data_IF_274379182615
#
_entry.id   IF_274379182615
#
_cell.length_a   1.000
_cell.length_b   1.000
_cell.length_c   1.000
_cell.angle_alpha   90.00
_cell.angle_beta   90.00
_cell.angle_gamma   90.00
#
_symmetry.space_group_name_H-M   'P 1'
#
loop_
_entity.id
_entity.type
_entity.pdbx_description
1 polymer ?
#
# COMPACT_ATOMS: atom_id res chain seq x y z
N UNK A 1 -9.79 65.80 -35.82
CA UNK A 1 -10.17 65.85 -37.26
C UNK A 1 -10.23 64.76 -37.84
N UNK A 2 -11.29 64.37 -38.32
CA UNK A 2 -11.52 62.88 -39.67
C UNK A 2 -11.06 61.88 -39.61
N UNK A 3 -11.58 60.47 -39.20
CA UNK A 3 -12.90 59.99 -40.25
C UNK A 3 -12.73 60.18 -41.16
N UNK A 4 -13.04 58.90 -41.82
CA UNK A 4 -13.70 57.71 -43.17
C UNK A 4 -12.55 56.66 -43.23
N UNK A 5 -12.78 55.69 -43.80
CA UNK A 5 -14.29 54.97 -44.16
C UNK A 5 -13.68 53.75 -44.61
N UNK A 6 -14.73 52.60 -44.49
CA UNK A 6 -14.93 51.31 -45.15
C UNK A 6 -14.79 50.76 -46.68
N UNK A 7 -14.55 49.72 -47.01
CA UNK A 7 -14.94 48.73 -47.56
C UNK A 7 -14.84 47.06 -47.08
N UNK A 8 -16.11 46.89 -47.80
CA UNK A 8 -16.70 45.49 -47.48
C UNK A 8 -16.56 44.54 -48.97
N UNK A 9 -16.34 43.17 -48.50
CA UNK A 9 -16.58 41.68 -48.82
C UNK A 9 -16.57 41.36 -50.58
N UNK A 10 -16.11 39.85 -51.24
CA UNK A 10 -17.04 39.15 -50.62
C UNK A 10 -16.58 38.05 -49.95
N UNK A 11 -17.79 36.78 -49.86
CA UNK A 11 -17.55 35.82 -48.95
C UNK A 11 -17.19 34.83 -50.45
N UNK A 12 -16.65 33.52 -49.60
CA UNK A 12 -16.94 31.89 -49.74
C UNK A 12 -16.90 30.87 -51.00
N UNK A 13 -16.51 29.87 -51.27
CA UNK A 13 -16.59 28.83 -50.15
C UNK A 13 -15.83 28.14 -50.11
N UNK A 14 -16.11 26.75 -48.75
CA UNK A 14 -16.02 25.53 -48.59
C UNK A 14 -14.23 24.97 -48.00
N UNK A 15 -14.54 24.82 -46.87
CA UNK A 15 -13.60 23.78 -46.33
C UNK A 15 -14.28 23.46 -45.46
N UNK A 16 -14.22 21.80 -44.94
CA UNK A 16 -14.71 21.04 -44.14
C UNK A 16 -14.24 21.23 -42.41
N UNK A 17 -15.25 20.96 -41.43
CA UNK A 17 -14.93 21.33 -39.95
C UNK A 17 -13.72 20.42 -39.08
N UNK A 18 -12.72 21.03 -38.62
CA UNK A 18 -11.74 20.26 -38.16
C UNK A 18 -11.79 19.28 -36.73
N UNK A 19 -11.47 17.92 -36.71
CA UNK A 19 -11.22 16.94 -35.80
C UNK A 19 -10.52 17.51 -34.53
N UNK A 20 -10.51 17.30 -33.76
CA UNK A 20 -9.71 17.66 -32.36
C UNK A 20 -8.43 17.53 -32.73
N UNK A 21 -7.57 18.23 -31.83
CA UNK A 21 -6.30 18.41 -31.79
C UNK A 21 -6.01 17.25 -31.02
N UNK A 22 -4.63 16.80 -31.47
CA UNK A 22 -4.02 15.80 -30.77
C UNK A 22 -3.01 16.24 -29.70
N UNK A 23 -2.91 15.78 -28.21
CA UNK A 23 -2.16 16.47 -27.40
C UNK A 23 -0.29 16.24 -27.97
N UNK A 24 0.45 17.30 -27.88
CA UNK A 24 1.74 17.52 -27.90
C UNK A 24 2.86 16.59 -26.71
N UNK A 25 3.58 15.66 -26.98
CA UNK A 25 4.35 15.01 -26.27
C UNK A 25 4.99 16.00 -25.01
N UNK A 26 5.68 16.10 -23.98
CA UNK A 26 6.38 17.14 -23.42
C UNK A 26 8.49 16.70 -23.68
N UNK A 27 8.67 18.00 -23.73
CA UNK A 27 10.22 17.55 -24.16
C UNK A 27 11.19 17.46 -23.14
N UNK A 28 11.33 17.13 -22.27
CA UNK A 28 12.16 16.78 -21.07
C UNK A 28 13.26 15.69 -21.25
N UNK A 29 12.70 14.39 -22.48
CA UNK A 29 13.38 13.24 -22.69
C UNK A 29 14.77 13.39 -23.79
N UNK A 30 15.39 14.17 -23.29
CA UNK A 30 16.85 14.12 -24.11
C UNK A 30 17.74 13.94 -23.26
N UNK A 31 18.91 12.80 -23.39
CA UNK A 31 20.31 12.40 -22.80
C UNK A 31 20.70 11.74 -21.37
N UNK A 32 20.42 10.64 -21.50
CA UNK A 32 22.38 10.45 -21.40
C UNK A 32 22.08 8.77 -21.77
N UNK A 33 23.73 8.62 -22.68
CA UNK A 33 24.10 7.24 -23.09
C UNK A 33 25.62 6.94 -22.42
N UNK A 34 25.46 5.74 -21.60
CA UNK A 34 26.86 5.39 -21.66
C UNK A 34 26.35 4.08 -21.53
N UNK A 35 27.42 2.90 -22.12
CA UNK A 35 27.57 1.64 -22.89
C UNK A 35 28.29 1.19 -21.63
N UNK A 36 27.67 -0.84 -21.48
CA UNK A 36 28.56 -1.71 -21.05
C UNK A 36 28.36 -2.78 -22.03
N UNK A 37 29.32 -3.30 -22.52
CA UNK A 37 29.35 -4.59 -23.12
C UNK A 37 29.11 -5.98 -22.10
N UNK A 38 27.93 -6.67 -22.61
CA UNK A 38 27.77 -7.93 -21.68
C UNK A 38 28.84 -9.14 -22.74
N UNK A 39 29.60 -9.80 -22.43
CA UNK A 39 30.65 -11.28 -23.03
C UNK A 39 29.00 -12.19 -22.41
N UNK A 40 29.01 -13.20 -23.33
CA UNK A 40 28.51 -14.45 -23.55
C UNK A 40 29.26 -15.77 -22.88
N UNK A 41 28.87 -16.40 -21.79
CA UNK A 41 29.09 -17.63 -21.87
C UNK A 41 28.55 -18.60 -21.47
N UNK A 42 28.28 -19.14 -22.63
CA UNK A 42 27.66 -20.92 -22.26
C UNK A 42 28.05 -22.04 -21.07
N UNK A 43 26.50 -22.24 -20.75
CA UNK A 43 27.03 -23.35 -19.56
C UNK A 43 26.25 -24.88 -20.02
N UNK A 44 27.30 -25.78 -19.99
CA UNK A 44 26.63 -27.28 -20.35
C UNK A 44 25.58 -27.75 -18.81
N UNK A 45 24.21 -28.35 -18.83
CA UNK A 45 23.56 -29.12 -17.99
C UNK A 45 24.53 -30.57 -17.66
N UNK A 46 23.74 -30.95 -16.93
CA UNK A 46 23.12 -32.01 -16.17
C UNK A 46 22.01 -32.77 -15.19
N UNK A 47 21.37 -33.15 -15.58
CA UNK A 47 20.36 -34.15 -14.79
C UNK A 47 20.87 -34.99 -13.50
N UNK A 48 20.26 -35.20 -12.39
CA UNK A 48 20.11 -36.32 -12.12
C UNK A 48 20.20 -36.42 -10.22
N UNK A 49 19.28 -37.16 -9.93
CA UNK A 49 18.11 -37.04 -8.66
C UNK A 49 18.24 -37.46 -7.73
N UNK A 50 17.60 -37.34 -6.41
CA UNK A 50 17.42 -37.99 -5.59
C UNK A 50 16.27 -37.28 -4.47
N UNK A 51 15.61 -38.23 -3.92
CA UNK A 51 14.55 -38.15 -2.85
C UNK A 51 15.57 -38.38 -1.66
N UNK A 52 14.94 -37.67 -0.56
CA UNK A 52 14.98 -38.40 0.98
C UNK A 52 14.03 -37.45 1.75
N UNK A 53 13.46 -38.11 2.62
CA UNK A 53 12.82 -37.75 3.65
C UNK A 53 12.29 -36.59 4.30
N UNK A 54 11.32 -36.37 4.33
CA UNK A 54 10.34 -35.46 4.99
C UNK A 54 10.78 -35.90 6.61
N UNK A 55 11.56 -35.68 7.41
CA UNK A 55 12.08 -35.53 8.85
C UNK A 55 10.49 -34.92 9.61
N UNK A 56 9.51 -35.34 10.10
CA UNK A 56 8.96 -34.43 10.66
C UNK A 56 9.23 -34.08 11.98
N UNK A 57 9.83 -33.00 12.12
CA UNK A 57 10.00 -31.94 13.25
C UNK A 57 9.65 -32.48 14.09
N UNK A 58 9.66 -33.32 15.68
CA UNK A 58 9.07 -32.63 16.61
C UNK A 58 9.32 -31.80 17.30
N UNK A 59 8.78 -30.98 17.47
CA UNK A 59 8.56 -29.82 18.15
C UNK A 59 10.10 -29.54 19.31
N UNK A 60 10.70 -28.30 18.86
CA UNK A 60 11.61 -27.87 20.25
C UNK A 60 11.04 -27.16 21.11
N UNK A 61 11.02 -27.64 22.15
CA UNK A 61 10.59 -26.80 23.73
C UNK A 61 11.01 -25.43 23.35
N UNK A 62 10.07 -24.16 23.29
CA UNK A 62 10.50 -22.88 22.76
C UNK A 62 11.45 -22.70 23.51
N UNK A 63 12.61 -21.87 23.19
CA UNK A 63 14.08 -21.31 23.58
C UNK A 63 13.56 -19.81 23.51
N UNK A 64 12.45 -19.14 23.74
CA UNK A 64 12.65 -17.67 23.84
C UNK A 64 12.08 -17.20 25.45
N UNK A 65 13.18 -16.11 25.10
CA UNK A 65 13.10 -15.24 26.66
C UNK A 65 11.61 -14.44 26.65
N UNK A 66 10.75 -14.59 27.57
CA UNK A 66 10.01 -13.92 27.68
C UNK A 66 10.37 -12.75 28.81
N UNK A 67 10.10 -11.25 28.14
CA UNK A 67 9.95 -10.18 29.11
C UNK A 67 9.01 -9.24 29.28
N UNK A 68 8.79 -9.43 30.08
CA UNK A 68 7.49 -8.67 31.12
C UNK A 68 7.85 -7.97 31.99
N UNK A 69 9.39 -7.32 31.73
CA UNK A 69 9.33 -5.93 32.94
C UNK A 69 10.60 -5.21 32.40
N UNK A 70 10.65 -3.96 33.02
CA UNK A 70 11.16 -2.89 32.32
C UNK A 70 13.03 -2.82 32.05
N UNK A 71 13.05 -3.51 33.47
CA UNK A 71 14.70 -3.76 33.63
C UNK A 71 15.20 -5.29 32.57
N UNK A 72 14.57 -5.99 32.33
CA UNK A 72 14.89 -6.95 31.61
C UNK A 72 14.77 -6.30 30.19
N UNK A 73 13.31 -5.83 29.74
CA UNK A 73 13.14 -4.92 28.22
C UNK A 73 14.95 -4.21 28.07
N UNK A 74 15.05 -3.03 28.96
CA UNK A 74 16.29 -2.45 28.74
C UNK A 74 17.53 -3.18 28.45
N UNK A 75 17.79 -4.23 29.23
CA UNK A 75 18.91 -5.20 29.02
C UNK A 75 19.01 -5.56 27.56
N UNK A 76 17.57 -6.04 27.15
CA UNK A 76 17.55 -6.14 25.74
C UNK A 76 17.73 -5.61 24.96
N UNK A 77 17.50 -4.41 24.63
CA UNK A 77 17.83 -3.08 23.88
C UNK A 77 19.04 -2.79 24.01
N UNK A 78 20.05 -2.90 25.25
CA UNK A 78 21.43 -3.00 24.81
C UNK A 78 21.97 -3.73 24.15
N UNK A 79 21.32 -5.18 24.16
CA UNK A 79 21.86 -6.19 23.89
C UNK A 79 21.96 -6.21 22.62
N UNK A 80 20.70 -5.84 21.50
CA UNK A 80 20.05 -5.43 20.33
C UNK A 80 20.94 -4.52 19.41
N UNK A 81 21.07 -3.45 20.29
CA UNK A 81 21.87 -2.16 19.62
C UNK A 81 23.31 -2.31 19.30
N UNK A 82 23.32 -2.14 17.48
CA UNK A 82 24.91 -2.99 17.11
C UNK A 82 24.81 -4.36 16.89
N UNK A 83 24.20 -4.92 16.49
CA UNK A 83 23.87 -6.25 16.09
C UNK A 83 23.61 -6.09 14.73
N UNK A 84 24.16 -6.66 13.74
CA UNK A 84 23.84 -6.58 11.85
C UNK A 84 22.46 -6.45 11.69
N UNK A 85 21.76 -7.39 12.08
CA UNK A 85 20.40 -7.34 12.00
C UNK A 85 19.39 -8.48 13.47
N UNK A 86 18.07 -7.88 13.40
CA UNK A 86 16.97 -8.62 13.86
C UNK A 86 15.98 -8.75 13.34
N UNK A 87 15.10 -10.16 13.62
CA UNK A 87 13.99 -10.21 12.86
C UNK A 87 12.73 -9.75 13.95
N UNK A 88 12.03 -9.30 13.19
CA UNK A 88 11.49 -8.34 14.23
C UNK A 88 9.50 -8.89 13.22
N UNK A 89 8.50 -9.22 14.66
CA UNK A 89 7.01 -9.32 13.97
C UNK A 89 6.29 -8.80 15.24
N UNK A 90 5.29 -8.30 14.79
CA UNK A 90 4.25 -8.06 15.97
C UNK A 90 2.79 -8.56 15.70
N UNK A 91 2.22 -8.32 17.15
CA UNK A 91 0.53 -8.93 16.87
C UNK A 91 0.09 -8.25 18.00
N UNK A 92 -1.08 -8.08 17.04
CA UNK A 92 -2.03 -6.68 17.37
C UNK A 92 -3.41 -6.29 17.49
N UNK A 93 -4.41 -5.60 18.00
CA UNK A 93 -5.43 -5.69 18.01
C UNK A 93 -6.40 -4.22 17.23
N UNK A 94 -7.01 -4.23 16.43
CA UNK A 94 -7.65 -2.83 15.86
C UNK A 94 -9.82 -3.13 15.59
N UNK A 95 -10.12 -4.29 15.99
CA UNK A 95 -11.91 -3.96 16.22
C UNK A 95 -12.02 -3.16 16.94
N UNK A 96 -11.76 -3.43 18.06
CA UNK A 96 -12.41 -2.41 19.21
C UNK A 96 -12.09 -0.71 19.19
N UNK A 97 -11.27 -0.65 19.02
CA UNK A 97 -9.90 0.80 19.12
C UNK A 97 -9.91 1.47 17.35
N UNK A 98 -9.85 2.53 17.42
CA UNK A 98 -9.56 3.36 16.03
C UNK A 98 -8.36 2.75 15.19
N UNK A 99 -6.91 3.23 16.12
CA UNK A 99 -5.78 3.16 16.20
C UNK A 99 -5.75 1.19 16.89
N UNK A 100 -4.54 0.97 15.89
CA UNK A 100 -3.83 -0.57 16.51
C UNK A 100 -3.23 -0.25 17.72
N UNK A 101 -3.40 -1.55 18.68
CA UNK A 101 -2.89 -1.47 20.23
C UNK A 101 -1.68 -2.94 19.69
N UNK A 102 -0.86 -2.24 19.91
CA UNK A 102 0.41 -3.66 20.28
C UNK A 102 0.00 -4.13 20.96
N UNK A 103 0.28 -5.67 21.21
CA UNK A 103 -0.37 -6.89 22.27
C UNK A 103 0.91 -7.57 22.38
N UNK A 104 1.78 -7.64 21.61
CA UNK A 104 3.32 -8.63 21.49
C UNK A 104 4.24 -7.58 20.70
N UNK A 105 5.25 -7.90 20.96
CA UNK A 105 6.38 -7.67 20.11
C UNK A 105 7.40 -8.78 19.89
N UNK A 106 7.75 -9.37 18.61
CA UNK A 106 8.75 -10.24 18.71
C UNK A 106 10.32 -9.94 18.06
N UNK A 107 11.15 -10.89 18.93
CA UNK A 107 12.60 -10.22 18.50
C UNK A 107 13.20 -11.30 18.77
N UNK A 108 13.64 -11.45 17.14
CA UNK A 108 15.47 -12.82 17.04
C UNK A 108 16.51 -12.32 16.06
N UNK A 109 17.79 -12.68 17.22
CA UNK A 109 19.05 -12.12 16.85
C UNK A 109 20.00 -13.93 16.77
N UNK A 110 20.96 -13.40 16.58
CA UNK A 110 22.08 -14.75 16.00
C UNK A 110 22.16 -15.15 17.52
N UNK A 111 22.10 -14.82 18.67
CA UNK A 111 22.08 -15.32 19.74
C UNK A 111 20.55 -15.70 21.05
N UNK A 112 19.41 -15.54 20.21
CA UNK A 112 18.34 -15.77 20.88
C UNK A 112 16.38 -15.27 20.29
N UNK A 113 15.89 -15.64 20.84
CA UNK A 113 14.67 -14.79 20.86
C UNK A 113 14.10 -14.69 22.01
N UNK A 114 13.12 -13.29 21.43
CA UNK A 114 12.74 -12.59 23.01
C UNK A 114 11.08 -12.42 22.47
N UNK A 115 10.14 -12.71 23.05
CA UNK A 115 8.74 -11.95 23.14
C UNK A 115 8.77 -11.26 24.44
N UNK A 116 8.17 -9.87 23.80
CA UNK A 116 8.11 -8.54 24.50
C UNK A 116 6.95 -8.39 24.97
N UNK A 117 6.87 -8.25 26.35
CA UNK A 117 4.64 -7.90 26.48
C UNK A 117 4.77 -6.14 26.78
N UNK A 118 4.18 -5.75 25.40
CA UNK A 118 4.05 -3.70 25.47
C UNK A 118 3.45 -3.95 26.66
N UNK A 119 1.96 -4.37 27.35
CA UNK A 119 1.27 -4.11 28.29
C UNK A 119 2.15 -3.84 29.72
N UNK A 120 3.01 -4.98 29.94
CA UNK A 120 4.16 -4.28 30.98
C UNK A 120 5.36 -3.66 30.98
N UNK A 121 5.73 -3.28 29.42
CA UNK A 121 6.94 -2.29 29.42
C UNK A 121 6.67 -1.00 28.59
N UNK A 122 7.31 0.06 29.25
CA UNK A 122 7.49 0.89 28.28
C UNK A 122 8.38 0.73 27.11
N UNK A 123 8.13 0.67 25.79
CA UNK A 123 8.44 0.46 24.40
C UNK A 123 9.46 1.94 24.36
N UNK A 124 9.26 3.10 24.39
CA UNK A 124 10.45 4.30 23.79
C UNK A 124 11.48 3.28 24.25
N UNK A 125 11.97 2.88 24.55
CA UNK A 125 13.79 1.96 24.44
C UNK A 125 13.77 1.41 23.03
N UNK A 126 12.88 0.97 22.42
CA UNK A 126 12.59 0.14 21.06
C UNK A 126 13.11 1.27 20.17
N UNK A 127 13.09 2.48 20.00
CA UNK A 127 13.54 3.48 19.53
C UNK A 127 15.03 3.43 19.25
N UNK A 128 15.68 3.47 19.83
CA UNK A 128 17.03 3.41 19.86
C UNK A 128 17.50 2.23 18.70
N UNK A 129 16.71 0.93 18.79
CA UNK A 129 16.74 -0.31 17.83
C UNK A 129 16.59 0.25 16.77
N UNK A 130 15.78 0.93 16.73
CA UNK A 130 14.84 1.33 15.37
C UNK A 130 16.08 2.13 14.72
N UNK A 131 16.28 3.58 15.28
CA UNK A 131 17.11 4.39 14.72
C UNK A 131 18.39 3.82 14.53
N UNK A 132 18.61 3.05 15.13
CA UNK A 132 20.34 2.34 14.53
C UNK A 132 20.04 1.94 13.15
N UNK A 133 21.41 1.76 12.98
CA UNK A 133 22.08 0.79 11.83
C UNK A 133 21.74 -0.40 11.74
N UNK A 134 21.12 -1.07 12.65
CA UNK A 134 21.01 -2.40 12.60
C UNK A 134 19.82 -2.91 11.25
N UNK A 135 19.83 -3.64 10.90
CA UNK A 135 18.57 -4.02 9.94
C UNK A 135 17.72 -5.05 10.51
N UNK A 136 16.29 -4.08 10.59
CA UNK A 136 14.85 -4.83 11.00
C UNK A 136 14.20 -5.90 9.80
N UNK A 137 14.25 -7.24 10.07
CA UNK A 137 13.99 -8.14 8.90
C UNK A 137 12.53 -8.40 9.50
N UNK A 138 11.88 -8.28 8.42
CA UNK A 138 10.63 -8.41 8.94
C UNK A 138 9.83 -8.96 7.48
N UNK A 139 8.74 -9.30 8.21
CA UNK A 139 7.88 -10.05 6.29
C UNK A 139 6.50 -9.33 6.28
N UNK A 140 5.96 -8.58 5.11
CA UNK A 140 4.92 -8.04 5.02
C UNK A 140 4.58 -6.92 5.88
N UNK A 141 5.75 -5.97 6.45
CA UNK A 141 5.90 -5.36 7.27
C UNK A 141 4.59 -4.19 7.09
N UNK A 142 3.98 -3.63 6.31
CA UNK A 142 3.17 -2.80 5.96
C UNK A 142 2.54 -2.39 7.14
N UNK A 143 1.53 -3.44 8.00
CA UNK A 143 0.81 -2.99 9.42
C UNK A 143 1.79 -2.88 10.41
N UNK A 144 2.80 -3.48 10.75
CA UNK A 144 3.83 -3.85 11.78
C UNK A 144 4.43 -2.27 12.07
N UNK A 145 5.11 -1.76 10.78
CA UNK A 145 5.08 -0.40 10.83
C UNK A 145 4.34 0.91 11.10
N UNK A 146 2.84 0.75 10.92
CA UNK A 146 1.66 1.51 11.16
C UNK A 146 1.51 1.07 13.04
N UNK A 147 1.87 -0.02 13.54
CA UNK A 147 2.29 -0.18 14.98
C UNK A 147 3.03 0.33 15.44
N UNK A 148 4.11 0.14 15.67
CA UNK A 148 5.38 0.77 15.73
C UNK A 148 5.50 1.89 15.97
N UNK A 149 5.22 2.90 14.99
CA UNK A 149 5.07 4.34 14.88
C UNK A 149 4.17 4.88 15.83
N UNK A 150 3.40 4.13 15.84
CA UNK A 150 2.07 4.38 17.23
C UNK A 150 3.01 3.94 18.59
N UNK A 151 3.48 3.25 18.67
CA UNK A 151 3.83 2.64 20.09
C UNK A 151 5.26 2.74 20.55
N UNK A 152 6.19 3.08 19.55
CA UNK A 152 7.74 3.72 19.86
C UNK A 152 7.81 5.03 19.14
N UNK A 153 7.11 5.81 18.33
CA UNK A 153 7.28 6.85 17.76
C UNK A 153 8.21 7.28 16.60
N UNK A 154 8.30 5.86 16.25
CA UNK A 154 9.93 6.23 14.71
C UNK A 154 9.10 4.24 13.92
N UNK A 155 10.28 3.99 12.92
CA UNK A 155 9.91 3.14 12.16
C UNK A 155 11.74 2.61 11.96
N UNK A 156 11.63 1.26 11.72
CA UNK A 156 12.89 1.29 11.17
C UNK A 156 13.89 2.05 10.62
N UNK A 157 14.59 2.56 10.62
CA UNK A 157 16.12 3.21 9.58
C UNK A 157 15.93 2.19 8.35
N UNK A 158 16.29 1.32 8.80
CA UNK A 158 17.29 0.04 7.96
C UNK A 158 15.97 -1.08 7.90
N UNK A 159 14.95 -0.96 6.93
CA UNK A 159 13.96 -2.25 6.94
C UNK A 159 14.15 -3.21 6.08
N UNK A 160 14.48 -4.40 5.54
CA UNK A 160 14.27 -5.24 5.03
C UNK A 160 13.26 -6.42 4.70
N UNK A 161 11.95 -6.39 3.97
CA UNK A 161 10.97 -6.88 4.11
C UNK A 161 11.26 -8.26 3.16
N UNK A 162 11.03 -9.70 3.67
CA UNK A 162 11.02 -10.65 3.10
C UNK A 162 10.10 -11.14 1.76
N UNK A 163 8.91 -10.57 2.29
CA UNK A 163 7.74 -10.35 1.31
C UNK A 163 7.68 -9.41 -0.03
N UNK A 164 8.61 -8.26 0.22
CA UNK A 164 9.10 -7.40 -0.93
C UNK A 164 9.86 -8.11 -1.58
N UNK A 165 11.31 -8.55 -1.45
CA UNK A 165 12.47 -9.33 -1.79
C UNK A 165 11.77 -10.46 -2.51
N UNK A 166 11.07 -11.45 -1.97
CA UNK A 166 10.20 -12.21 -2.76
C UNK A 166 9.83 -12.19 -3.84
N UNK A 167 9.68 -10.55 -3.87
CA UNK A 167 8.55 -10.64 -5.03
C UNK A 167 9.64 -10.22 -6.13
N UNK A 168 10.81 -9.94 -5.81
CA UNK A 168 11.96 -9.54 -7.16
C UNK A 168 12.50 -11.07 -7.37
N UNK A 169 12.18 -11.88 -6.89
CA UNK A 169 12.44 -13.40 -7.04
C UNK A 169 10.94 -13.72 -7.75
N UNK A 170 10.11 -13.32 -8.21
CA UNK A 170 8.90 -14.06 -9.11
C UNK A 170 7.86 -14.18 -7.99
N UNK A 171 7.80 -14.42 -6.54
CA UNK A 171 6.92 -14.76 -5.64
C UNK A 171 5.79 -13.57 -5.56
N UNK A 172 4.89 -13.53 -5.70
CA UNK A 172 3.50 -13.31 -5.43
C UNK A 172 3.26 -12.95 -4.49
N UNK A 173 3.11 -11.88 -3.52
CA UNK A 173 2.51 -12.22 -2.14
C UNK A 173 2.55 -12.91 -1.16
N UNK A 174 3.94 -14.03 -1.21
CA UNK A 174 4.15 -15.06 -0.57
C UNK A 174 3.88 -15.06 1.10
N UNK A 175 3.09 -16.30 1.70
CA UNK A 175 3.35 -15.87 2.92
C UNK A 175 4.94 -16.48 3.90
N UNK A 176 5.06 -15.77 4.84
CA UNK A 176 5.86 -16.65 5.92
C UNK A 176 6.13 -18.03 5.95
N UNK A 177 5.14 -18.66 6.11
CA UNK A 177 5.08 -20.32 5.83
C UNK A 177 5.41 -20.67 4.65
N UNK A 178 4.48 -20.18 3.31
CA UNK A 178 5.35 -20.61 1.78
C UNK A 178 6.82 -20.09 1.63
N UNK A 179 7.71 -19.09 2.35
CA UNK A 179 9.19 -18.73 2.18
C UNK A 179 9.97 -19.84 2.68
N UNK A 180 9.59 -19.78 4.30
CA UNK A 180 9.87 -20.72 4.66
C UNK A 180 10.20 -22.33 4.09
N UNK A 181 9.17 -22.69 3.70
CA UNK A 181 9.17 -24.48 2.69
C UNK A 181 9.96 -23.93 1.49
N UNK A 182 9.54 -22.93 0.62
CA UNK A 182 10.04 -22.89 -0.29
C UNK A 182 12.07 -22.33 -0.10
N UNK A 183 12.42 -21.82 0.33
CA UNK A 183 13.65 -21.03 0.63
C UNK A 183 14.41 -22.15 1.70
N UNK A 184 13.91 -22.47 2.98
CA UNK A 184 14.43 -23.29 3.48
C UNK A 184 14.04 -24.76 3.87
N UNK A 185 13.40 -25.21 3.05
CA UNK A 185 12.86 -26.50 2.81
C UNK A 185 12.22 -26.80 4.57
N UNK A 186 11.63 -25.77 5.38
CA UNK A 186 11.08 -26.49 6.78
C UNK A 186 9.66 -26.19 6.68
N UNK A 187 9.09 -25.98 7.42
CA UNK A 187 7.34 -26.31 7.81
C UNK A 187 7.45 -25.37 9.02
N UNK A 188 6.88 -24.33 9.21
CA UNK A 188 6.71 -23.56 10.58
C UNK A 188 5.28 -24.40 10.73
N UNK A 189 5.10 -24.41 11.70
CA UNK A 189 4.19 -24.95 13.09
C UNK A 189 2.42 -24.23 12.68
N UNK A 190 1.71 -25.35 12.70
CA UNK A 190 0.05 -24.47 12.65
C UNK A 190 -0.49 -24.00 13.36
N UNK A 191 -0.36 -22.58 13.92
CA UNK A 191 -0.99 -22.26 14.89
C UNK A 191 -2.28 -21.06 14.37
N UNK A 192 -2.66 -21.16 15.51
CA UNK A 192 -4.53 -20.11 15.32
C UNK A 192 -3.96 -18.55 15.34
N UNK A 193 -4.25 -18.03 14.35
CA UNK A 193 -3.55 -16.34 14.36
C UNK A 193 -4.94 -15.58 14.77
N UNK A 194 -6.16 -16.38 14.83
CA UNK A 194 -7.14 -15.38 14.99
C UNK A 194 -7.48 -15.48 16.70
N UNK A 195 -6.23 -15.46 17.85
CA UNK A 195 -6.88 -15.54 19.35
C UNK A 195 -6.56 -14.00 19.35
N UNK A 196 -7.32 -13.94 20.92
CA UNK A 196 -6.97 -12.53 21.87
C UNK A 196 -5.49 -12.69 22.44
N UNK A 197 -4.67 -11.63 21.59
CA UNK A 197 -3.63 -11.38 21.96
C UNK A 197 -3.27 -10.66 23.11
N UNK A 198 -4.82 -9.46 23.59
CA UNK A 198 -4.42 -8.89 24.49
C UNK A 198 -4.62 -9.65 25.73
N UNK A 199 -4.98 -10.77 26.49
CA UNK A 199 -5.20 -11.66 27.67
C UNK A 199 -3.74 -12.05 27.98
N UNK A 200 -3.70 -12.06 29.05
CA UNK A 200 -2.52 -12.28 29.89
C UNK A 200 -2.93 -13.35 31.17
N UNK A 201 -1.96 -14.21 31.24
CA UNK A 201 -1.01 -14.96 30.58
C UNK A 201 -1.33 -14.89 29.48
N UNK A 202 -0.16 -14.81 28.42
CA UNK A 202 -0.57 -15.89 27.22
C UNK A 202 -0.46 -17.14 27.51
N UNK A 203 -1.10 -17.96 26.43
CA UNK A 203 -0.80 -19.49 26.58
C UNK A 203 0.50 -20.13 25.35
N UNK A 204 0.89 -20.94 25.92
CA UNK A 204 2.09 -21.40 25.69
C UNK A 204 2.41 -21.78 24.33
N UNK A 205 0.86 -22.22 23.85
CA UNK A 205 0.39 -22.51 22.22
C UNK A 205 0.23 -21.02 21.28
N UNK A 206 0.26 -20.07 21.83
CA UNK A 206 0.61 -18.70 21.73
C UNK A 206 2.16 -17.91 21.29
N UNK A 207 2.91 -18.06 22.64
CA UNK A 207 3.95 -18.34 22.67
C UNK A 207 4.76 -18.52 21.70
N UNK A 208 4.55 -19.89 21.50
CA UNK A 208 5.19 -21.24 20.29
C UNK A 208 5.27 -20.55 19.06
N UNK A 209 3.52 -20.18 19.07
CA UNK A 209 3.14 -19.60 17.49
C UNK A 209 4.26 -18.16 17.47
N UNK A 210 4.27 -17.05 18.30
CA UNK A 210 4.83 -15.78 17.58
C UNK A 210 6.23 -15.77 17.70
N UNK A 211 6.47 -16.60 18.86
CA UNK A 211 8.04 -16.96 18.54
C UNK A 211 8.52 -17.71 16.95
N UNK A 212 7.56 -18.73 16.36
CA UNK A 212 7.86 -19.34 15.26
C UNK A 212 7.60 -18.25 13.81
N UNK A 213 7.21 -16.88 14.16
CA UNK A 213 6.85 -16.10 13.17
C UNK A 213 8.21 -15.46 12.72
N UNK A 214 9.10 -15.01 13.85
CA UNK A 214 10.71 -14.48 14.00
C UNK A 214 11.77 -15.50 14.04
N UNK A 215 11.35 -16.90 13.83
CA UNK A 215 13.01 -17.89 14.63
C UNK A 215 13.86 -17.97 13.04
N UNK A 216 12.86 -17.54 11.49
CA UNK A 216 13.39 -17.99 10.57
C UNK A 216 13.80 -16.57 9.04
N UNK A 217 13.09 -15.72 10.14
CA UNK A 217 13.69 -14.29 9.02
C UNK A 217 15.28 -13.93 8.76
N UNK A 218 15.87 -14.26 9.56
CA UNK A 218 17.38 -13.84 9.65
C UNK A 218 17.95 -14.87 8.58
N UNK A 219 17.61 -16.58 8.59
CA UNK A 219 17.49 -17.33 7.54
C UNK A 219 17.34 -17.14 6.11
N UNK A 220 16.27 -16.60 6.62
CA UNK A 220 15.44 -16.18 4.91
C UNK A 220 16.12 -14.63 4.67
N UNK A 221 16.32 -13.51 5.39
CA UNK A 221 17.34 -12.70 4.74
C UNK A 221 18.78 -12.64 4.13
N UNK A 222 19.77 -13.77 4.92
CA UNK A 222 20.72 -14.64 4.01
C UNK A 222 20.77 -14.89 2.87
N UNK A 223 19.54 -15.85 2.51
CA UNK A 223 18.94 -16.81 1.56
C UNK A 223 18.62 -15.74 0.38
N UNK A 224 17.89 -14.63 0.70
CA UNK A 224 17.16 -13.72 -0.56
C UNK A 224 18.43 -12.72 -0.69
N UNK A 225 19.42 -12.11 0.05
CA UNK A 225 20.38 -11.42 -0.77
C UNK A 225 21.34 -11.95 -1.46
N UNK A 226 21.22 -13.09 -1.11
CA UNK A 226 22.21 -14.20 -1.98
C UNK A 226 21.71 -14.43 -3.49
N UNK A 227 20.21 -14.86 -3.59
CA UNK A 227 19.62 -14.65 -4.66
C UNK A 227 19.17 -13.71 -5.32
N UNK A 228 18.98 -12.17 -4.24
CA UNK A 228 18.94 -11.43 -5.57
C UNK A 228 20.31 -10.34 -5.55
N UNK A 229 21.01 -10.56 -5.29
CA UNK A 229 22.66 -10.65 -5.66
C UNK A 229 23.16 -10.82 -6.86
N UNK A 230 22.72 -12.37 -6.69
CA UNK A 230 23.02 -13.54 -7.87
C UNK A 230 22.04 -12.71 -9.29
N UNK A 231 21.04 -12.15 -9.38
CA UNK A 231 20.55 -11.74 -10.43
C UNK A 231 20.56 -9.95 -10.75
N UNK A 232 21.20 -9.70 -9.82
CA UNK A 232 21.70 -8.05 -9.82
C UNK A 232 20.37 -7.23 -9.13
N UNK A 233 19.42 -7.83 -8.21
CA UNK A 233 18.49 -7.31 -8.07
C UNK A 233 18.33 -6.17 -6.91
N UNK A 234 19.45 -6.82 -6.02
CA UNK A 234 19.36 -6.51 -4.60
C UNK A 234 19.10 -5.05 -4.42
N UNK A 235 19.53 -4.32 -4.99
CA UNK A 235 19.29 -2.57 -4.56
C UNK A 235 18.15 -2.47 -4.82
N UNK A 236 17.66 -2.80 -6.03
CA UNK A 236 15.85 -2.97 -5.88
C UNK A 236 15.05 -3.07 -5.18
N UNK A 237 15.25 -4.64 -4.39
CA UNK A 237 14.55 -5.05 -3.13
C UNK A 237 14.52 -3.88 -1.96
N UNK A 238 15.91 -3.78 -2.03
CA UNK A 238 16.38 -2.47 -0.76
C UNK A 238 15.93 -1.16 -0.86
N UNK A 239 15.33 -0.53 -2.29
CA UNK A 239 14.95 0.79 -2.43
C UNK A 239 13.46 0.78 -2.00
N UNK A 240 12.90 -0.97 -2.25
CA UNK A 240 11.44 -0.64 -1.92
C UNK A 240 11.17 -0.74 -0.97
N UNK A 241 11.79 -1.44 0.10
CA UNK A 241 12.01 -1.90 1.34
C UNK A 241 11.82 -0.54 1.97
N UNK A 242 13.12 0.48 1.49
CA UNK A 242 12.68 1.59 2.00
C UNK A 242 12.08 2.82 1.41
N UNK A 243 11.11 2.89 0.55
CA UNK A 243 9.98 3.48 0.31
C UNK A 243 8.76 2.55 0.86
N UNK A 244 8.53 1.30 1.31
CA UNK A 244 7.57 1.02 2.55
C UNK A 244 7.84 1.77 3.94
N UNK A 245 9.32 1.74 4.22
CA UNK A 245 9.75 2.62 5.66
C UNK A 245 8.90 3.73 5.61
N UNK A 246 9.31 4.36 4.20
CA UNK A 246 9.46 5.88 4.13
C UNK A 246 7.81 6.40 3.84
N UNK A 247 6.76 5.67 3.28
CA UNK A 247 5.42 5.77 3.65
C UNK A 247 4.36 6.51 4.78
N UNK A 248 3.64 7.95 3.73
CA UNK A 248 3.38 8.54 4.85
C UNK A 248 2.01 7.85 5.36
N UNK A 249 2.37 7.23 6.92
CA UNK A 249 1.32 6.72 8.24
C UNK A 249 0.27 7.55 8.85
N UNK A 250 0.30 8.79 8.27
CA UNK A 250 -0.61 9.89 8.99
C UNK A 250 -2.09 9.78 8.33
N UNK A 251 -2.84 9.57 9.53
CA UNK A 251 -4.49 9.46 9.45
C UNK A 251 -5.07 10.47 8.40
N UNK A 252 -6.02 9.58 7.56
CA UNK A 252 -6.49 10.37 6.00
C UNK A 252 -6.95 11.73 6.50
N UNK A 253 -7.21 12.67 5.60
CA UNK A 253 -7.77 14.27 6.31
C UNK A 253 -9.49 13.71 6.35
N UNK A 254 -9.70 14.11 7.84
CA UNK A 254 -11.03 13.72 8.34
C UNK A 254 -12.40 14.33 7.26
N UNK A 255 -11.87 15.68 6.30
CA UNK A 255 -12.56 16.10 5.32
C UNK A 255 -12.80 14.82 4.18
N UNK A 256 -12.25 14.06 4.02
CA UNK A 256 -12.10 13.48 2.97
C UNK A 256 -13.07 11.74 3.59
N UNK A 257 -13.00 11.40 4.93
CA UNK A 257 -13.75 10.67 5.50
C UNK A 257 -15.13 9.89 4.62
N UNK A 258 -16.03 11.05 4.14
CA UNK A 258 -17.12 10.68 3.75
C UNK A 258 -17.18 9.52 2.25
N UNK A 259 -15.69 9.73 1.64
CA UNK A 259 -15.59 9.04 0.34
C UNK A 259 -15.15 7.47 0.41
N UNK A 260 -15.14 7.30 1.76
CA UNK A 260 -15.25 5.72 2.01
C UNK A 260 -16.52 5.11 2.24
N UNK A 261 -17.60 5.99 2.41
CA UNK A 261 -19.07 5.66 2.99
C UNK A 261 -19.72 5.42 0.91
N UNK A 262 -20.12 4.34 0.48
CA UNK A 262 -20.24 4.05 -1.07
C UNK A 262 -21.60 4.65 -1.07
N UNK A 263 -22.17 4.66 -0.36
CA UNK A 263 -24.08 5.63 -0.19
C UNK A 263 -23.43 6.82 -0.54
N UNK A 264 -22.20 7.54 0.05
CA UNK A 264 -22.13 9.22 -0.07
C UNK A 264 -21.87 9.26 -1.74
N UNK A 265 -21.69 8.57 -2.66
CA UNK A 265 -21.76 8.52 -3.62
C UNK A 265 -22.84 9.19 -4.66
N UNK A 266 -23.88 9.13 -4.33
CA UNK A 266 -25.78 9.67 -4.38
C UNK A 266 -25.79 10.53 -4.07
N UNK A 267 -25.08 11.43 -3.35
CA UNK A 267 -25.25 12.95 -2.29
C UNK A 267 -25.06 14.04 -3.40
N UNK A 268 -25.74 14.99 -3.73
CA UNK A 268 -25.63 16.44 -4.32
C UNK A 268 -26.21 17.29 -3.23
N UNK A 269 -25.46 18.44 -3.82
CA UNK A 269 -25.83 20.04 -3.25
C UNK A 269 -25.31 19.55 -2.09
N UNK A 270 -26.03 20.54 -0.73
CA UNK A 270 -25.83 20.51 0.55
C UNK A 270 -25.60 19.15 0.92
N UNK A 271 -26.36 18.26 0.41
CA UNK A 271 -26.23 16.93 1.32
C UNK A 271 -24.63 16.01 1.90
N UNK A 272 -23.72 16.60 0.78
CA UNK A 272 -22.43 16.32 0.34
C UNK A 272 -21.83 17.55 1.65
N UNK A 273 -21.64 18.70 1.97
CA UNK A 273 -21.50 19.27 2.70
C UNK A 273 -21.95 18.97 4.08
N UNK A 274 -22.77 18.12 4.40
CA UNK A 274 -23.67 18.02 5.55
C UNK A 274 -22.39 16.66 5.81
N UNK A 275 -22.89 15.18 4.88
CA UNK A 275 -21.77 14.65 4.76
C UNK A 275 -20.52 14.65 5.40
N UNK A 276 -19.46 15.51 4.42
CA UNK A 276 -18.47 15.88 4.58
C UNK A 276 -18.08 16.15 6.17
N UNK A 277 -18.64 17.35 6.39
CA UNK A 277 -18.57 17.69 8.07
C UNK A 277 -19.09 16.81 9.00
N UNK A 278 -19.99 15.92 8.92
CA UNK A 278 -20.25 14.97 9.83
C UNK A 278 -19.28 14.25 10.13
N UNK A 279 -19.54 13.58 8.94
CA UNK A 279 -17.86 11.95 8.80
C UNK A 279 -16.84 12.84 9.34
N UNK A 280 -16.25 14.11 9.13
CA UNK A 280 -14.79 15.04 9.64
C UNK A 280 -15.08 14.47 10.95
N UNK A 281 -16.54 15.24 12.04
CA UNK A 281 -16.38 15.39 13.09
C UNK A 281 -16.60 13.93 13.61
N UNK A 282 -16.72 13.19 13.06
CA UNK A 282 -16.84 11.67 13.18
C UNK A 282 -15.64 10.61 13.52
N UNK A 283 -14.75 11.15 12.97
CA UNK A 283 -13.45 10.89 12.37
C UNK A 283 -12.84 11.42 13.29
N UNK A 284 -12.69 12.89 14.07
CA UNK A 284 -11.79 13.47 14.41
C UNK A 284 -12.40 12.99 16.33
N UNK A 285 -13.51 12.71 16.52
CA UNK A 285 -13.92 12.11 17.62
C UNK A 285 -13.73 10.89 17.73
N UNK A 286 -13.69 9.53 16.46
CA UNK A 286 -13.45 8.43 16.52
C UNK A 286 -11.73 8.50 17.69
N UNK A 287 -11.31 9.35 16.23
CA UNK A 287 -9.51 8.99 16.85
C UNK A 287 -9.00 9.39 18.39
N UNK A 288 -10.26 11.03 18.72
CA UNK A 288 -9.57 11.35 19.87
C UNK A 288 -9.91 10.76 21.72
N UNK A 289 -11.15 9.91 20.39
CA UNK A 289 -11.89 8.67 22.22
C UNK A 289 -11.23 7.32 21.41
N UNK A 290 -10.75 7.28 20.87
CA UNK A 290 -9.61 5.79 20.06
C UNK A 290 -11.02 4.70 19.86
N UNK A 291 -11.89 5.11 19.32
CA UNK A 291 -13.30 4.20 19.13
C UNK A 291 -13.00 3.97 17.96
N UNK A 292 -13.51 2.88 17.17
CA UNK A 292 -14.17 2.63 15.81
C UNK A 292 -14.97 3.80 15.10
N UNK A 293 -14.60 4.48 14.29
CA UNK A 293 -15.85 5.25 13.55
C UNK A 293 -17.36 4.99 13.69
N UNK A 294 -17.58 3.76 13.49
CA UNK A 294 -19.47 3.07 13.54
C UNK A 294 -19.79 3.29 15.52
N UNK A 295 -18.81 3.19 16.17
CA UNK A 295 -19.45 3.51 17.67
C UNK A 295 -19.46 4.57 17.99
N UNK A 296 -19.26 5.87 17.40
CA UNK A 296 -18.92 7.33 17.13
C UNK A 296 -20.68 7.58 16.90
N UNK A 297 -20.51 6.78 15.36
CA UNK A 297 -21.43 7.12 14.65
C UNK A 297 -22.09 6.29 13.50
N UNK A 298 -22.92 5.57 13.54
CA UNK A 298 -23.37 4.67 12.94
C UNK A 298 -23.41 5.04 11.51
N UNK A 299 -22.76 4.56 9.99
CA UNK A 299 -23.04 4.75 9.00
C UNK A 299 -24.34 5.21 8.35
N UNK A 300 -25.25 4.52 9.27
CA UNK A 300 -26.70 4.76 8.44
C UNK A 300 -27.40 5.66 9.15
N UNK A 301 -26.72 6.19 10.17
CA UNK A 301 -27.36 7.38 10.64
C UNK A 301 -26.90 8.77 10.40
N UNK A 302 -25.65 8.70 10.03
CA UNK A 302 -24.57 9.84 9.46
C UNK A 302 -25.51 10.09 7.82
N UNK A 303 -25.74 9.04 7.12
CA UNK A 303 -26.18 8.97 5.91
C UNK A 303 -27.88 9.75 6.01
N UNK A 304 -28.39 8.93 6.79
CA UNK A 304 -29.95 9.88 7.35
C UNK A 304 -30.13 11.33 7.57
N UNK A 305 -28.62 11.47 8.25
CA UNK A 305 -28.88 13.24 8.59
C UNK A 305 -28.02 13.58 6.89
N UNK A 306 -27.47 13.20 6.32
CA UNK A 306 -26.73 13.67 5.21
C UNK A 306 -28.14 14.11 4.37
N UNK A 307 -28.77 12.97 4.17
CA UNK A 307 -30.08 13.33 3.12
C UNK A 307 -31.30 14.23 3.67
N UNK A 308 -31.34 14.31 5.54
CA UNK A 308 -32.58 15.30 5.87
C UNK A 308 -31.83 15.46 7.02
N UNK A 309 -31.03 16.85 6.85
CA UNK A 309 -30.48 17.50 7.95
C UNK A 309 -31.35 18.13 9.24
N UNK A 310 -31.28 17.55 10.60
CA UNK A 310 -31.98 17.89 11.46
C UNK A 310 -31.93 19.34 11.88
N UNK A 311 -33.34 19.84 12.08
CA UNK A 311 -33.14 21.22 12.36
C UNK A 311 -33.28 21.31 13.88
N UNK A 312 -33.08 20.69 14.69
CA UNK A 312 -33.28 20.65 16.29
C UNK A 312 -32.98 19.04 16.86
N UNK A 313 -33.10 19.17 17.69
CA UNK A 313 -32.58 17.70 19.04
C UNK A 313 -33.45 17.07 19.08
N UNK A 314 -34.74 17.53 18.54
CA UNK A 314 -36.24 16.89 18.77
C UNK A 314 -35.97 15.61 17.43
N UNK A 315 -35.76 16.69 16.07
CA UNK A 315 -35.65 15.80 14.96
C UNK A 315 -34.23 14.83 14.67
N UNK A 316 -33.23 15.71 15.60
CA UNK A 316 -32.02 14.63 15.63
C UNK A 316 -32.04 13.25 16.51
N UNK A 317 -33.37 13.09 17.49
CA UNK A 317 -33.37 12.10 18.12
C UNK A 317 -34.41 11.08 17.18
N UNK A 318 -35.20 11.34 16.10
CA UNK A 318 -35.82 10.51 15.88
C UNK A 318 -35.31 10.17 14.08
N UNK A 319 -34.03 10.31 14.07
CA UNK A 319 -32.93 9.85 12.94
C UNK A 319 -32.75 8.44 12.78
N UNK A 320 -32.92 8.11 11.64
CA UNK A 320 -32.82 6.30 11.66
C UNK A 320 -31.43 5.62 11.73
N UNK A 321 -31.33 4.87 12.29
CA UNK A 321 -30.06 4.62 12.80
C UNK A 321 -29.22 4.51 14.07
N UNK A 322 -30.28 6.12 14.50
CA UNK A 322 -29.45 6.55 15.71
C UNK A 322 -29.86 6.03 16.76
N UNK A 323 -29.84 5.18 18.13
CA UNK A 323 -30.52 4.89 19.33
C UNK A 323 -30.48 6.41 20.39
N UNK A 324 -31.38 6.65 20.27
CA UNK A 324 -31.77 8.11 21.58
C UNK A 324 -31.06 7.50 22.69
N UNK A 325 -31.11 6.39 23.56
CA UNK A 325 -30.04 5.93 24.15
C UNK A 325 -28.62 6.63 24.25
N UNK A 326 -27.67 6.48 22.93
CA UNK A 326 -26.72 6.49 22.77
C UNK A 326 -25.84 7.90 22.30
N UNK A 327 -27.63 8.57 22.92
CA UNK A 327 -26.85 10.17 22.26
C UNK A 327 -26.72 11.06 23.41
N UNK A 328 -25.58 11.23 23.90
CA UNK A 328 -24.65 12.35 24.96
C UNK A 328 -25.45 13.47 24.65
N UNK A 329 -25.97 14.47 25.13
CA UNK A 329 -26.41 15.80 24.93
C UNK A 329 -25.38 16.59 24.46
N UNK A 330 -24.16 16.46 24.87
CA UNK A 330 -23.09 17.28 24.16
C UNK A 330 -22.40 16.50 23.02
N UNK A 331 -22.82 14.86 22.39
CA UNK A 331 -22.69 14.69 21.39
C UNK A 331 -23.41 14.93 20.48
N UNK A 332 -24.79 15.46 20.84
CA UNK A 332 -26.04 16.07 19.96
C UNK A 332 -25.60 17.69 19.79
N UNK A 333 -25.02 18.03 20.53
CA UNK A 333 -25.12 19.30 20.12
C UNK A 333 -23.80 19.07 19.24
N UNK A 334 -22.47 18.64 19.42
CA UNK A 334 -21.91 18.25 18.81
C UNK A 334 -21.90 18.04 16.68
N UNK A 335 -22.72 16.98 16.98
CA UNK A 335 -23.42 16.98 15.51
C UNK A 335 -24.37 17.94 15.07
N UNK A 336 -24.93 18.60 15.62
CA UNK A 336 -25.97 19.86 15.19
C UNK A 336 -25.00 20.67 14.72
N UNK A 337 -23.56 21.01 16.03
CA UNK A 337 -22.97 22.09 14.94
C UNK A 337 -22.34 21.73 13.98
N UNK A 338 -21.85 20.12 13.36
CA UNK A 338 -21.53 19.74 12.27
C UNK A 338 -22.23 19.71 11.22
N UNK A 339 -23.53 19.71 11.29
CA UNK A 339 -24.45 20.00 10.73
C UNK A 339 -24.91 21.39 9.94
N UNK A 340 -24.63 21.91 11.14
CA UNK A 340 -24.34 23.97 10.82
C UNK A 340 -23.56 24.13 9.62
N UNK A 341 -22.07 23.37 10.36
CA UNK A 341 -21.02 23.56 9.38
C UNK A 341 -21.35 23.15 8.21
N UNK A 342 -21.75 21.94 7.75
CA UNK A 342 -21.93 21.18 6.22
C UNK A 342 -23.08 21.71 5.40
N UNK A 343 -24.05 22.37 5.99
CA UNK A 343 -25.19 23.27 5.52
C UNK A 343 -24.62 24.66 5.24
N UNK A 344 -23.88 25.32 5.88
CA UNK A 344 -23.11 26.62 5.50
C UNK A 344 -21.88 26.26 4.38
N UNK A 345 -21.51 25.17 4.12
CA UNK A 345 -20.18 24.71 3.42
C UNK A 345 -20.50 25.17 1.56
N UNK A 346 -19.66 25.71 1.27
CA UNK A 346 -19.86 26.17 -0.05
C UNK A 346 -19.09 25.39 -0.76
N UNK A 347 -19.93 25.33 -2.36
CA UNK A 347 -18.76 24.28 -2.94
C UNK A 347 -17.57 24.04 -3.43
N UNK A 348 -17.16 25.77 -3.39
CA UNK A 348 -15.32 25.48 -3.27
C UNK A 348 -14.87 24.86 -2.05
N UNK A 349 -15.23 24.61 -1.24
CA UNK A 349 -14.43 24.41 0.40
C UNK A 349 -15.03 22.60 0.27
N UNK A 350 -15.97 22.28 -0.83
CA UNK A 350 -16.31 20.45 -1.01
C UNK A 350 -15.24 20.06 -1.28
N UNK A 351 -14.85 18.65 -0.56
CA UNK A 351 -13.65 17.95 -0.23
C UNK A 351 -14.42 17.06 -1.86
N UNK A 352 -14.41 17.07 -2.79
CA UNK A 352 -14.80 15.98 -3.74
C UNK A 352 -13.74 14.50 -4.09
N UNK A 353 -14.15 13.41 -4.13
CA UNK A 353 -13.58 12.38 -4.49
C UNK A 353 -13.07 12.91 -6.16
N UNK A 354 -11.25 12.26 -6.04
CA UNK A 354 -11.20 12.92 -7.57
C UNK A 354 -12.19 12.03 -8.90
N UNK A 355 -12.56 13.03 -9.64
CA UNK A 355 -13.40 12.81 -10.70
C UNK A 355 -12.96 11.12 -11.44
N UNK A 356 -13.94 9.93 -10.71
CA UNK A 356 -14.05 8.68 -12.00
C UNK A 356 -14.23 9.00 -13.72
N UNK A 357 -14.62 10.39 -13.82
CA UNK A 357 -14.74 9.99 -15.47
C UNK A 357 -13.79 10.02 -16.14
N UNK A 358 -12.18 10.00 -15.98
CA UNK A 358 -11.06 9.86 -16.77
C UNK A 358 -11.08 8.50 -17.18
N UNK A 359 -11.61 7.55 -16.10
CA UNK A 359 -11.56 5.93 -15.83
C UNK A 359 -12.63 5.33 -16.98
N UNK A 360 -13.82 6.08 -17.59
CA UNK A 360 -14.13 5.33 -18.64
C UNK A 360 -13.65 5.33 -20.07
N UNK A 361 -13.56 6.65 -20.32
CA UNK A 361 -12.81 6.33 -21.61
C UNK A 361 -11.38 5.80 -22.14
N UNK A 362 -10.44 6.19 -20.46
CA UNK A 362 -8.79 5.15 -20.27
C UNK A 362 -8.72 3.92 -19.50
N UNK A 363 -9.91 3.38 -19.39
CA UNK A 363 -10.22 2.26 -18.69
C UNK A 363 -9.78 1.19 -19.55
N UNK A 364 -10.31 1.13 -21.11
CA UNK A 364 -9.35 0.07 -21.98
C UNK A 364 -7.79 0.25 -22.55
N UNK A 365 -7.15 1.28 -21.82
CA UNK A 365 -5.89 1.61 -22.35
C UNK A 365 -5.19 1.43 -20.65
N UNK A 366 -5.39 1.45 -19.79
CA UNK A 366 -4.85 0.89 -18.68
C UNK A 366 -5.01 -0.70 -18.40
N UNK A 367 -6.22 -1.26 -19.10
CA UNK A 367 -6.13 -2.95 -19.45
C UNK A 367 -5.28 -3.43 -19.86
N UNK A 368 -5.10 -2.88 -21.59
CA UNK A 368 -3.90 -3.05 -22.35
C UNK A 368 -2.61 -2.74 -22.13
N UNK A 369 -2.20 -1.79 -20.99
CA UNK A 369 -1.03 -1.40 -20.43
C UNK A 369 -0.52 -2.55 -19.03
N UNK A 370 -1.68 -2.55 -18.45
CA UNK A 370 -1.48 -4.12 -16.79
C UNK A 370 -1.48 -5.25 -17.79
N UNK A 371 -2.20 -5.72 -19.05
CA UNK A 371 -2.15 -6.96 -19.66
C UNK A 371 -0.46 -7.08 -20.11
N UNK A 372 0.51 -6.24 -21.06
CA UNK A 372 1.53 -6.05 -21.02
C UNK A 372 2.62 -6.35 -19.67
N UNK A 373 2.18 -5.33 -18.92
CA UNK A 373 2.75 -5.54 -17.61
C UNK A 373 2.95 -6.59 -16.76
N UNK A 374 1.93 -7.16 -17.29
CA UNK A 374 1.83 -9.11 -16.22
C UNK A 374 2.38 -10.20 -17.99
N UNK A 375 2.55 -9.38 -18.47
CA UNK A 375 3.69 -10.58 -19.50
C UNK A 375 5.35 -10.04 -19.23
N UNK A 376 5.01 -9.00 -19.19
CA UNK A 376 7.04 -8.31 -18.77
C UNK A 376 7.33 -9.22 -17.20
N UNK A 377 6.13 -8.72 -15.82
CA UNK A 377 6.71 -9.31 -15.14
C UNK A 377 6.73 -11.31 -14.90
N UNK A 378 6.08 -11.86 -15.62
CA UNK A 378 6.59 -12.73 -16.45
C UNK A 378 7.90 -13.42 -16.63
N UNK A 379 8.09 -12.67 -17.82
CA UNK A 379 9.08 -12.94 -18.19
C UNK A 379 10.55 -12.11 -17.68
N UNK A 380 10.57 -11.61 -16.67
CA UNK A 380 11.22 -11.09 -15.85
C UNK A 380 11.23 -11.80 -14.52
N UNK A 381 9.94 -13.07 -14.20
CA UNK A 381 10.15 -13.35 -13.10
C UNK A 381 10.25 -12.37 -11.92
N UNK A 382 9.50 -11.02 -11.89
CA UNK A 382 9.25 -10.15 -10.86
C UNK A 382 7.64 -9.94 -10.35
N UNK A 383 7.20 -10.16 -9.37
CA UNK A 383 5.89 -9.52 -8.77
C UNK A 383 5.16 -8.56 -9.77
N UNK A 384 4.16 -8.76 -10.58
CA UNK A 384 3.58 -7.76 -11.28
C UNK A 384 3.09 -6.23 -10.46
N UNK A 385 3.23 -6.31 -9.27
CA UNK A 385 2.87 -5.07 -8.17
C UNK A 385 4.17 -3.85 -8.22
N UNK A 386 5.31 -4.73 -7.82
CA UNK A 386 6.29 -4.34 -7.79
C UNK A 386 6.45 -3.47 -8.89
N UNK A 387 6.37 -3.98 -10.42
CA UNK A 387 6.83 -3.22 -11.19
C UNK A 387 5.82 -1.85 -11.49
N UNK A 388 4.26 -2.14 -11.67
CA UNK A 388 3.57 -1.11 -11.67
C UNK A 388 2.05 -1.76 -10.92
N UNK A 389 1.52 -0.62 -10.37
CA UNK A 389 0.35 -1.06 -9.70
C UNK A 389 -0.85 -0.31 -11.25
N UNK A 390 -2.09 -0.86 -10.98
CA UNK A 390 -3.38 0.01 -12.09
C UNK A 390 -3.17 1.25 -11.80
N UNK A 391 -3.00 2.38 -10.42
CA UNK A 391 -3.31 3.24 -10.26
C UNK A 391 -2.23 4.13 -11.04
N UNK A 392 -0.79 3.53 -10.98
CA UNK A 392 0.20 4.07 -11.56
C UNK A 392 0.07 4.15 -12.89
N UNK A 393 -0.93 3.24 -13.43
CA UNK A 393 -0.81 3.14 -15.10
C UNK A 393 -2.04 4.38 -15.20
N UNK A 394 -2.75 4.81 -14.47
CA UNK A 394 -3.94 5.59 -14.61
C UNK A 394 -3.24 6.85 -14.35
N UNK A 395 -2.20 7.19 -13.43
CA UNK A 395 -1.53 8.25 -13.30
C UNK A 395 -0.64 8.92 -14.57
N UNK A 396 -0.15 7.66 -15.24
CA UNK A 396 0.72 8.15 -16.48
C UNK A 396 -0.45 8.00 -17.52
N UNK A 397 -1.54 7.47 -17.90
CA UNK A 397 -2.40 7.94 -18.71
C UNK A 397 -3.17 9.54 -18.30
N UNK A 398 -3.23 9.98 -17.06
CA UNK A 398 -3.34 11.28 -16.89
C UNK A 398 -2.15 11.94 -16.89
N UNK A 399 -1.38 11.44 -17.04
CA UNK A 399 0.14 12.65 -17.34
C UNK A 399 0.63 13.19 -16.71
N UNK A 400 0.47 12.41 -15.28
CA UNK A 400 1.03 13.01 -13.72
C UNK A 400 2.71 13.11 -14.06
N UNK A 401 3.34 14.32 -13.80
CA UNK A 401 4.60 14.26 -13.14
C UNK A 401 4.38 13.66 -12.14
N UNK A 402 6.31 12.63 -12.13
CA UNK A 402 6.64 12.05 -10.80
C UNK A 402 5.97 10.33 -10.72
N UNK A 403 5.41 9.58 -11.79
CA UNK A 403 4.97 8.57 -11.47
C UNK A 403 6.22 8.21 -11.38
N UNK A 404 5.76 6.77 -10.23
CA UNK A 404 7.19 5.77 -9.89
C UNK A 404 7.50 5.09 -11.23
N UNK A 405 6.46 4.85 -12.32
CA UNK A 405 6.73 4.12 -13.41
C UNK A 405 8.63 4.90 -14.52
N UNK A 406 8.25 6.11 -14.27
CA UNK A 406 8.95 6.91 -14.77
C UNK A 406 10.52 7.14 -14.29
N UNK A 407 10.91 6.13 -13.17
CA UNK A 407 12.40 6.49 -12.62
C UNK A 407 12.89 5.30 -12.36
N UNK A 408 13.88 5.44 -12.26
CA UNK A 408 15.26 4.08 -11.86
C UNK A 408 14.44 3.15 -12.65
N UNK A 409 14.63 1.85 -11.71
CA UNK A 409 14.90 0.95 -12.98
C UNK A 409 13.82 0.02 -12.88
N UNK A 410 12.89 0.50 -12.44
CA UNK A 410 11.10 0.64 -12.99
C UNK A 410 11.04 0.80 -14.42
N UNK A 411 11.99 2.25 -14.70
CA UNK A 411 11.68 2.73 -16.44
C UNK A 411 12.28 1.81 -17.33
N UNK A 412 13.27 1.71 -17.06
CA UNK A 412 14.03 0.64 -17.68
C UNK A 412 13.39 -0.35 -18.25
N UNK A 413 12.55 -1.40 -17.05
CA UNK A 413 11.84 -2.25 -17.36
C UNK A 413 10.82 -2.47 -17.84
N UNK A 414 9.77 -1.46 -17.74
CA UNK A 414 8.77 -0.94 -17.84
C UNK A 414 8.55 0.01 -18.41
N UNK A 415 8.99 1.24 -17.85
CA UNK A 415 8.11 2.15 -18.12
C UNK A 415 8.39 3.26 -19.40
N UNK A 416 9.47 2.80 -19.77
CA UNK A 416 9.79 3.30 -21.68
C UNK A 416 8.64 2.58 -22.14
N UNK A 417 8.18 1.23 -22.11
CA UNK A 417 7.70 0.46 -23.31
C UNK A 417 5.67 0.71 -22.71
N UNK A 418 5.96 1.21 -21.37
CA UNK A 418 4.53 1.95 -20.80
C UNK A 418 4.50 3.29 -21.70
N UNK A 419 5.44 4.25 -21.44
CA UNK A 419 5.06 5.45 -22.21
C UNK A 419 5.00 5.95 -23.67
N UNK A 420 4.94 4.66 -24.22
CA UNK A 420 5.08 4.42 -25.75
C UNK A 420 4.21 3.81 -25.92
N UNK A 421 3.58 3.20 -25.53
CA UNK A 421 1.65 2.66 -25.40
C UNK A 421 1.11 3.46 -25.34
N UNK A 422 1.12 4.10 -24.68
CA UNK A 422 0.64 5.24 -24.15
C UNK A 422 0.57 6.61 -24.97
N UNK A 423 1.35 6.45 -25.56
CA UNK A 423 1.60 7.58 -26.33
C UNK A 423 1.05 7.35 -27.78
N UNK A 424 0.92 5.82 -27.72
CA UNK A 424 0.54 5.66 -29.01
C UNK A 424 1.42 5.31 -30.66
N UNK A 425 2.81 4.89 -29.85
CA UNK A 425 4.27 4.92 -30.15
C UNK A 425 4.66 3.55 -30.61
N UNK A 426 3.75 2.60 -29.63
CA UNK A 426 3.89 1.27 -29.85
C UNK A 426 2.45 1.29 -29.80
N UNK A 427 1.78 -0.47 -30.44
CA UNK A 427 0.99 -1.12 -29.93
C UNK A 427 1.85 -3.04 -29.05
N UNK A 428 0.15 -3.50 -29.15
CA UNK A 428 0.64 -5.00 -28.29
C UNK A 428 0.19 -6.20 -29.39
N UNK A 429 0.58 -6.92 -29.38
CA UNK A 429 0.80 -7.65 -30.84
C UNK A 429 0.84 -9.27 -30.22
N UNK A 430 0.29 -10.18 -30.62
CA UNK A 430 0.18 -11.71 -29.76
C UNK A 430 1.60 -12.28 -30.87
N UNK A 431 2.56 -12.54 -30.34
CA UNK A 431 3.63 -13.38 -30.89
C UNK A 431 3.78 -14.56 -30.77
N UNK A 432 4.25 -15.71 -31.85
CA UNK A 432 3.81 -16.99 -32.51
C UNK A 432 4.05 -17.53 -31.25
N UNK A 433 4.67 -17.53 -29.94
CA UNK A 433 4.79 -18.20 -28.70
C UNK A 433 3.38 -18.11 -27.57
N UNK A 434 2.49 -17.26 -28.55
CA UNK A 434 1.10 -17.23 -27.36
C UNK A 434 1.40 -16.21 -26.55
N UNK A 435 2.61 -15.38 -26.63
CA UNK A 435 3.02 -13.95 -25.62
C UNK A 435 2.60 -12.63 -26.37
N UNK A 436 2.33 -11.91 -25.36
CA UNK A 436 2.08 -10.53 -25.65
C UNK A 436 3.76 -10.19 -26.09
N UNK A 437 3.16 -8.91 -26.96
CA UNK A 437 4.76 -8.42 -27.53
C UNK A 437 4.13 -6.74 -27.73
N UNK A 438 5.56 -6.20 -27.54
CA UNK A 438 5.08 -4.63 -27.43
C UNK A 438 6.27 -4.09 -29.05
N UNK A 439 5.55 -3.75 -29.57
CA UNK A 439 6.17 -3.25 -30.85
C UNK A 439 6.15 -2.03 -31.49
N UNK A 440 6.68 -1.51 -32.37
CA UNK A 440 6.56 -0.27 -32.70
C UNK A 440 5.31 0.02 -33.81
N UNK A 441 4.71 1.29 -33.57
CA UNK A 441 2.96 1.07 -34.26
C UNK A 441 3.42 1.53 -35.90
N UNK A 442 2.73 0.55 -36.27
CA UNK A 442 2.78 0.70 -37.92
C UNK A 442 1.88 2.21 -38.55
N UNK A 443 1.08 2.71 -37.81
CA UNK A 443 -0.01 3.46 -38.08
C UNK A 443 -0.47 3.61 -39.25
N UNK A 444 -1.02 2.02 -39.50
CA UNK A 444 -1.76 1.71 -40.22
C UNK A 444 -2.98 0.99 -39.70
N UNK A 445 -4.17 1.15 -40.56
CA UNK A 445 -5.14 0.60 -40.13
C UNK A 445 -5.76 -0.68 -40.53
N UNK A 446 -5.68 -2.22 -39.69
CA UNK A 446 -6.39 -3.37 -40.12
C UNK A 446 -7.71 -2.77 -40.97
N UNK A 447 -8.01 -2.93 -41.72
CA UNK A 447 -9.19 -3.15 -42.67
C UNK A 447 -9.88 -3.74 -42.39
N UNK A 448 -10.99 -3.64 -41.00
CA UNK A 448 -12.00 -4.90 -41.21
C UNK A 448 -12.80 -4.62 -41.97
N UNK A 449 -13.73 -5.12 -42.66
CA UNK A 449 -14.38 -5.04 -44.14
C UNK A 449 -15.42 -6.29 -42.72
N UNK A 450 -16.40 -5.44 -42.12
CA UNK A 450 -17.81 -6.22 -41.60
C UNK A 450 -18.79 -6.74 -42.56
#
# INVERSE_FOLDING_TARGET
MESRAFRAEPASPHCRPGGPARPSVPTWARSVVTTSVLHDVETPGAEGPRDRGTERLTAPSSRHRWIGDQAAFELLMEELVGVPAVGMDTEFHRERSYFPHLDLLQLAWPAGLALVDPLAVDLSGLARLLDSPTVVVAHAAEQDLEVLERACGTVPQRLFDTQVAAGFLGMSTPSLSTLVDRLLNRRLAKGDRLTDWSRRPLSQAQQDYAAADVEHLLELHQVLIHQLAAQGRLTWAEQECALLASRDRRPPDPSQAWWRIKAARQLRGAARGVAQAVAAWRETTAAASDRPARMVLPELALMSIAHRPPRDLTELSQVRGLESRRLRESMASEVMQAVAVGLALDDARLCLPPEEEMDRVQRPAAALAMAWLAQRASELRIDAGLLATRADVQALLAAEPGGRVALGWRYELVGRGLIRLVAGEAALAMGPNGRLVCEARSHQAIDLQI
#
